data_IF_197703817123
#
_entry.id   IF_197703817123
#
_cell.length_a   1.000
_cell.length_b   1.000
_cell.length_c   1.000
_cell.angle_alpha   90.00
_cell.angle_beta   90.00
_cell.angle_gamma   90.00
#
_symmetry.space_group_name_H-M   'P 1'
#
loop_
_entity.id
_entity.type
_entity.pdbx_description
1 polymer ?
#
# COMPACT_ATOMS: atom_id res chain seq x y z
N UNK A 1 60.22 -7.05 -13.98
CA UNK A 1 59.12 -6.80 -13.45
C UNK A 1 58.03 -6.27 -13.79
N UNK A 2 56.82 -6.74 -13.88
CA UNK A 2 55.65 -5.96 -14.12
C UNK A 2 54.72 -6.24 -13.12
N UNK A 3 54.42 -4.83 -12.56
CA UNK A 3 53.27 -4.70 -11.70
C UNK A 3 51.61 -4.67 -12.17
N UNK A 4 50.95 -5.61 -11.63
CA UNK A 4 49.64 -5.33 -11.82
C UNK A 4 48.75 -4.65 -11.51
N UNK A 5 48.07 -3.76 -12.38
CA UNK A 5 47.04 -2.50 -11.71
C UNK A 5 46.03 -3.18 -11.67
N UNK A 6 45.23 -2.76 -11.28
CA UNK A 6 43.52 -2.98 -10.78
C UNK A 6 43.10 -2.14 -11.64
N UNK A 7 41.83 -2.64 -12.72
CA UNK A 7 40.90 -1.70 -13.71
C UNK A 7 40.38 -1.27 -12.80
N UNK A 8 39.21 -0.74 -12.41
CA UNK A 8 38.18 -0.24 -12.03
C UNK A 8 36.70 -0.97 -12.85
N UNK A 9 36.16 -2.21 -12.48
CA UNK A 9 34.92 -2.52 -12.83
C UNK A 9 34.06 -2.03 -12.90
N UNK A 10 33.32 -1.51 -14.40
CA UNK A 10 31.91 -1.12 -13.85
C UNK A 10 31.17 -1.16 -13.35
N UNK A 11 30.41 0.26 -12.55
CA UNK A 11 29.44 -0.25 -11.48
C UNK A 11 28.67 -1.57 -11.73
N UNK A 12 27.84 -2.57 -10.76
CA UNK A 12 26.91 -3.14 -11.34
C UNK A 12 25.84 -2.61 -11.36
N UNK A 13 24.72 -2.93 -12.25
CA UNK A 13 23.56 -2.50 -11.92
C UNK A 13 22.81 -2.51 -11.00
N UNK A 14 21.87 -1.27 -10.62
CA UNK A 14 21.33 -1.40 -9.01
C UNK A 14 20.20 -2.42 -9.14
N UNK A 15 20.22 -3.81 -8.31
CA UNK A 15 18.93 -4.44 -8.15
C UNK A 15 17.29 -3.33 -7.89
N UNK A 16 16.70 -4.07 -9.00
CA UNK A 16 14.97 -3.19 -8.90
C UNK A 16 14.44 -3.85 -8.36
N UNK A 17 14.19 -3.47 -6.47
CA UNK A 17 13.47 -4.00 -5.56
C UNK A 17 11.90 -4.42 -5.84
N UNK A 18 11.40 -5.13 -6.59
CA UNK A 18 9.89 -5.46 -6.38
C UNK A 18 9.15 -5.78 -4.77
N UNK A 19 8.86 -4.76 -4.24
CA UNK A 19 8.11 -4.15 -3.34
C UNK A 19 6.67 -5.02 -3.37
N UNK A 20 6.87 -6.41 -2.97
CA UNK A 20 5.03 -7.28 -2.98
C UNK A 20 4.42 -6.29 -1.80
N UNK A 21 3.68 -5.88 -1.88
CA UNK A 21 2.90 -5.09 -1.16
C UNK A 21 1.17 -5.43 -1.27
N UNK A 22 0.45 -5.16 -0.58
CA UNK A 22 -0.86 -5.83 -0.32
C UNK A 22 -1.54 -5.39 -1.83
N UNK A 23 -2.61 -6.09 -2.24
CA UNK A 23 -3.63 -5.94 -3.17
C UNK A 23 -4.16 -4.34 -2.62
N UNK A 24 -4.53 -3.38 -3.81
CA UNK A 24 -5.01 -2.44 -3.39
C UNK A 24 -6.48 -2.18 -3.47
N UNK A 25 -7.22 -1.95 -2.79
CA UNK A 25 -8.62 -2.32 -2.72
C UNK A 25 -9.35 -1.18 -3.74
N UNK A 26 -10.20 -2.14 -4.16
CA UNK A 26 -11.46 -1.57 -5.50
C UNK A 26 -12.52 -1.08 -4.99
N UNK A 27 -13.43 0.34 -4.81
CA UNK A 27 -14.55 0.15 -4.65
C UNK A 27 -15.87 -0.68 -5.29
N UNK A 28 -16.09 -1.41 -4.56
CA UNK A 28 -17.03 -1.63 -4.27
C UNK A 28 -18.44 -1.45 -5.22
N UNK A 29 -18.57 -2.43 -6.12
CA UNK A 29 -19.80 -2.24 -7.20
C UNK A 29 -20.64 -3.33 -6.56
N UNK A 30 -21.98 -2.11 -6.95
CA UNK A 30 -23.16 -2.78 -6.67
C UNK A 30 -24.28 -2.79 -8.11
N UNK A 31 -25.67 -3.72 -8.06
CA UNK A 31 -26.23 -3.67 -9.58
C UNK A 31 -26.92 -2.70 -8.98
N UNK A 32 -27.16 -1.70 -10.74
CA UNK A 32 -27.74 -0.43 -10.75
C UNK A 32 -29.60 -0.91 -10.32
N UNK A 33 -30.03 -0.16 -9.73
CA UNK A 33 -31.80 -0.42 -9.01
C UNK A 33 -32.36 0.08 -10.12
N UNK A 34 -33.28 -0.82 -10.72
CA UNK A 34 -34.90 0.14 -10.91
C UNK A 34 -35.85 -1.06 -11.55
N UNK A 35 -36.28 -1.61 -10.62
CA UNK A 35 -37.03 -3.36 -10.83
C UNK A 35 -38.38 -2.18 -10.90
N UNK A 36 -39.12 -2.78 -11.98
CA UNK A 36 -40.60 -2.99 -12.45
C UNK A 36 -41.43 -3.31 -11.30
N UNK A 37 -40.96 -4.71 -11.42
CA UNK A 37 -41.95 -5.44 -10.30
C UNK A 37 -41.24 -6.60 -9.36
N UNK A 38 -42.22 -6.47 -7.68
CA UNK A 38 -41.56 -7.39 -6.75
C UNK A 38 -40.89 -8.11 -6.52
N UNK A 39 -41.28 -8.73 -7.93
CA UNK A 39 -40.08 -10.19 -8.25
C UNK A 39 -38.83 -10.16 -9.06
N UNK A 40 -39.01 -8.68 -9.88
CA UNK A 40 -37.45 -8.20 -9.89
C UNK A 40 -37.23 -7.62 -9.06
N UNK A 41 -37.37 -6.64 -7.96
CA UNK A 41 -37.08 -6.59 -6.55
C UNK A 41 -36.63 -7.66 -5.92
N UNK A 42 -37.19 -8.11 -5.33
CA UNK A 42 -36.53 -9.40 -4.56
C UNK A 42 -34.93 -10.12 -5.44
N UNK A 43 -35.17 -10.06 -6.97
CA UNK A 43 -34.21 -10.96 -7.31
C UNK A 43 -32.78 -9.62 -7.31
N UNK A 44 -33.44 -8.47 -7.64
CA UNK A 44 -32.33 -7.46 -7.16
C UNK A 44 -31.54 -7.74 -5.92
N UNK A 45 -32.16 -7.69 -5.08
CA UNK A 45 -32.06 -7.74 -3.68
C UNK A 45 -30.98 -9.19 -3.40
N UNK A 46 -31.32 -10.10 -3.51
CA UNK A 46 -30.28 -11.59 -3.60
C UNK A 46 -29.38 -10.90 -4.51
N UNK A 47 -29.20 -10.44 -5.56
CA UNK A 47 -28.17 -9.62 -6.27
C UNK A 47 -27.20 -8.59 -5.89
N UNK A 48 -27.71 -7.85 -5.01
CA UNK A 48 -27.17 -7.16 -3.82
C UNK A 48 -26.17 -7.18 -2.53
N UNK A 49 -27.41 -8.10 -2.00
CA UNK A 49 -26.52 -9.13 -0.96
C UNK A 49 -25.02 -9.98 -1.15
N UNK A 50 -25.27 -10.98 -2.74
CA UNK A 50 -24.26 -11.11 -2.99
C UNK A 50 -22.91 -10.59 -3.34
N UNK A 51 -23.21 -9.47 -4.14
CA UNK A 51 -22.48 -8.11 -3.99
C UNK A 51 -21.76 -7.52 -2.69
N UNK A 52 -22.73 -7.64 -2.08
CA UNK A 52 -22.12 -6.79 -0.63
C UNK A 52 -21.04 -7.86 -0.15
N UNK A 53 -21.52 -9.17 -0.05
CA UNK A 53 -20.54 -10.85 0.84
C UNK A 53 -19.40 -10.56 -0.22
N UNK A 54 -19.23 -10.36 -1.51
CA UNK A 54 -18.12 -10.68 -2.49
C UNK A 54 -17.61 -9.02 -1.97
N UNK A 55 -17.74 -7.67 -1.89
CA UNK A 55 -16.89 -6.56 -1.05
C UNK A 55 -16.23 -7.06 0.17
N UNK A 56 -17.31 -7.25 1.01
CA UNK A 56 -16.87 -7.60 2.30
C UNK A 56 -15.87 -8.41 2.47
N UNK A 57 -15.54 -9.65 1.61
CA UNK A 57 -14.34 -10.86 1.30
C UNK A 57 -13.23 -10.09 0.72
N UNK A 58 -13.22 -9.24 -0.07
CA UNK A 58 -12.32 -8.61 -0.54
C UNK A 58 -11.69 -7.38 0.72
N UNK A 59 -12.54 -6.79 1.20
CA UNK A 59 -11.92 -5.71 2.13
C UNK A 59 -11.03 -6.61 2.99
N UNK A 60 -11.97 -7.49 3.70
CA UNK A 60 -11.21 -8.55 5.06
C UNK A 60 -9.71 -9.04 4.19
N UNK A 61 -9.73 -9.64 3.38
CA UNK A 61 -8.32 -9.67 2.80
C UNK A 61 -7.35 -9.03 2.88
N UNK A 62 -7.95 -7.77 2.29
CA UNK A 62 -6.71 -6.46 2.28
C UNK A 62 -6.54 -6.28 3.75
N UNK A 63 -7.50 -5.69 4.36
CA UNK A 63 -7.08 -5.78 5.94
C UNK A 63 -6.49 -6.44 6.61
N UNK A 64 -6.36 -7.79 6.62
CA UNK A 64 -5.87 -8.91 6.64
C UNK A 64 -4.01 -8.80 6.30
N UNK A 65 -4.30 -8.62 5.15
CA UNK A 65 -2.86 -8.60 4.34
C UNK A 65 -1.91 -6.94 5.00
N UNK A 66 -2.76 -5.90 5.12
CA UNK A 66 -2.69 -4.50 6.17
C UNK A 66 -1.87 -5.45 7.32
N UNK A 67 -2.43 -5.42 8.19
CA UNK A 67 -2.12 -5.73 9.30
C UNK A 67 -0.93 -7.21 9.58
N UNK A 68 -0.91 -7.59 8.83
CA UNK A 68 0.34 -8.70 8.60
C UNK A 68 1.78 -7.86 8.30
N UNK A 69 1.66 -7.15 6.96
CA UNK A 69 2.76 -5.75 6.96
C UNK A 69 3.30 -4.74 8.13
N UNK A 70 1.51 -3.98 8.93
CA UNK A 70 2.26 -3.49 10.48
C UNK A 70 2.53 -4.36 11.41
N UNK A 71 2.27 -5.45 11.55
CA UNK A 71 3.11 -6.47 12.49
C UNK A 71 4.18 -7.43 12.17
N UNK A 72 5.05 -5.93 10.93
CA UNK A 72 6.69 -6.41 11.13
C UNK A 72 7.37 -4.69 10.67
N UNK A 73 7.10 -4.66 12.09
CA UNK A 73 8.32 -3.89 12.24
C UNK A 73 10.25 -4.64 12.14
N UNK A 74 10.84 -3.65 11.26
CA UNK A 74 12.13 -4.37 10.42
C UNK A 74 11.89 -5.53 9.51
N UNK A 75 11.86 -4.80 8.52
CA UNK A 75 13.40 -5.74 7.65
C UNK A 75 14.10 -4.63 7.12
N UNK A 76 15.19 -3.92 7.43
CA UNK A 76 16.38 -3.21 6.76
C UNK A 76 16.20 -1.28 7.62
N UNK A 77 16.75 -1.16 8.77
CA UNK A 77 17.57 -0.19 8.66
C UNK A 77 18.80 -0.66 8.31
N UNK A 78 18.91 -0.01 6.98
CA UNK A 78 20.43 -0.34 5.86
C UNK A 78 20.95 1.49 5.53
N UNK A 79 21.41 1.67 6.53
CA UNK A 79 22.51 2.80 6.95
C UNK A 79 22.64 3.67 5.61
N UNK A 80 21.73 5.12 6.21
CA UNK A 80 21.67 6.32 5.52
C UNK A 80 22.51 6.97 6.90
N UNK A 81 23.30 7.37 6.64
CA UNK A 81 24.25 8.11 8.05
C UNK A 81 23.89 9.32 8.29
N UNK A 82 22.66 10.18 8.99
CA UNK A 82 22.20 11.33 9.26
C UNK A 82 23.53 12.51 9.25
N UNK A 83 23.27 13.26 8.42
CA UNK A 83 24.50 14.66 9.26
C UNK A 83 23.43 15.66 9.29
N UNK A 84 22.98 15.80 10.73
CA UNK A 84 22.70 17.55 11.34
C UNK A 84 21.23 17.54 10.85
N UNK A 85 20.56 18.14 11.65
CA UNK A 85 19.26 18.70 11.99
C UNK A 85 19.73 19.87 12.93
N UNK A 86 20.04 20.93 12.83
CA UNK A 86 19.97 22.22 14.09
C UNK A 86 18.99 22.42 14.43
N UNK A 87 18.41 22.51 15.33
CA UNK A 87 17.24 23.28 15.96
C UNK A 87 17.43 24.71 16.66
N UNK A 88 16.93 24.99 15.10
CA UNK A 88 16.98 26.48 15.55
C UNK A 88 14.99 26.59 15.54
N UNK A 89 14.51 26.94 16.98
CA UNK A 89 13.13 27.09 16.93
C UNK A 89 12.89 28.67 15.99
N UNK A 90 11.71 28.43 15.54
CA UNK A 90 11.46 30.01 15.63
C UNK A 90 9.52 30.04 16.10
N UNK A 91 9.50 30.45 17.06
CA UNK A 91 8.06 30.71 17.95
C UNK A 91 7.21 31.62 16.95
N UNK A 92 5.67 30.77 16.69
CA UNK A 92 4.52 31.66 16.27
C UNK A 92 4.05 31.98 17.30
N UNK A 93 3.95 33.36 17.76
CA UNK A 93 2.84 33.76 18.65
C UNK A 93 1.92 33.97 17.83
N UNK A 94 0.59 33.27 18.91
CA UNK A 94 -1.09 33.85 18.36
C UNK A 94 -1.25 34.98 19.22
N UNK A 95 -1.62 36.44 18.92
CA UNK A 95 -2.71 36.97 19.48
C UNK A 95 -3.87 36.41 19.81
N UNK A 96 -4.68 36.74 20.80
CA UNK A 96 -6.18 36.51 20.92
C UNK A 96 -6.84 37.78 20.11
#
# INVERSE_FOLDING_TARGET
MILSGCVSAPPSPVAVLTVNGCPRLTPCRFPAASPQTNGELNSLLDETEAALATCADQVDTIIACQAKSDATPDATAASGKQPGRDSTGIGTSVPQ
#
